data_IF_853618826095
#
_entry.id   IF_853618826095
#
_cell.length_a   1.000
_cell.length_b   1.000
_cell.length_c   1.000
_cell.angle_alpha   90.00
_cell.angle_beta   90.00
_cell.angle_gamma   90.00
#
_symmetry.space_group_name_H-M   'P 1'
#
loop_
_entity.id
_entity.type
_entity.pdbx_description
1 polymer ?
#
# COMPACT_ATOMS: atom_id res chain seq x y z
N UNK A 1 -48.82 -11.50 -14.28
CA UNK A 1 -48.34 -10.28 -14.40
C UNK A 1 -47.24 -9.79 -13.29
N UNK A 2 -47.87 -9.78 -11.90
CA UNK A 2 -47.18 -9.43 -10.66
C UNK A 2 -45.71 -9.67 -10.74
N UNK A 3 -45.61 -11.46 -10.50
CA UNK A 3 -44.93 -12.11 -10.05
C UNK A 3 -43.07 -11.57 -11.24
N UNK A 4 -43.64 -11.20 -12.57
CA UNK A 4 -42.39 -10.64 -13.46
C UNK A 4 -41.88 -9.42 -12.85
N UNK A 5 -42.55 -8.50 -12.80
CA UNK A 5 -42.47 -7.22 -11.86
C UNK A 5 -41.83 -7.36 -10.83
N UNK A 6 -42.02 -8.28 -9.92
CA UNK A 6 -41.55 -8.22 -8.42
C UNK A 6 -39.64 -8.87 -8.60
N UNK A 7 -39.91 -9.92 -9.75
CA UNK A 7 -38.64 -10.36 -9.80
C UNK A 7 -37.61 -9.43 -10.77
N UNK A 8 -37.99 -8.44 -11.65
CA UNK A 8 -36.99 -7.66 -12.10
C UNK A 8 -36.87 -6.51 -10.99
N UNK A 9 -37.56 -6.16 -10.13
CA UNK A 9 -37.05 -5.22 -9.33
C UNK A 9 -36.16 -5.79 -8.45
N UNK A 10 -36.14 -7.41 -8.15
CA UNK A 10 -35.16 -7.61 -7.05
C UNK A 10 -33.75 -7.75 -8.13
N UNK A 11 -33.89 -7.89 -9.09
CA UNK A 11 -32.76 -8.07 -10.48
C UNK A 11 -31.62 -6.54 -10.08
N UNK A 12 -32.99 -5.58 -10.30
CA UNK A 12 -32.60 -4.41 -9.90
C UNK A 12 -31.92 -3.83 -8.73
N UNK A 13 -32.86 -4.26 -7.77
CA UNK A 13 -31.54 -4.16 -6.19
C UNK A 13 -30.42 -4.94 -6.24
N UNK A 14 -30.47 -6.04 -6.74
CA UNK A 14 -29.29 -7.20 -6.80
C UNK A 14 -28.39 -6.10 -7.25
N UNK A 15 -28.17 -6.18 -8.77
CA UNK A 15 -27.13 -5.45 -9.50
C UNK A 15 -26.32 -3.86 -8.81
N UNK A 16 -27.53 -2.88 -8.29
CA UNK A 16 -27.48 -1.70 -7.50
C UNK A 16 -26.12 -2.14 -5.99
N UNK A 17 -26.66 -3.32 -5.09
CA UNK A 17 -25.60 -3.16 -4.55
C UNK A 17 -24.59 -4.18 -4.88
N UNK A 18 -24.25 -4.88 -6.09
CA UNK A 18 -23.08 -5.25 -6.45
C UNK A 18 -22.08 -4.17 -7.54
N UNK A 19 -22.91 -3.45 -7.86
CA UNK A 19 -22.15 -1.83 -8.07
C UNK A 19 -21.73 -1.06 -6.96
N UNK A 20 -22.71 -1.09 -5.82
CA UNK A 20 -22.36 -0.29 -4.50
C UNK A 20 -21.16 -1.11 -3.86
N UNK A 21 -21.16 -2.40 -4.07
CA UNK A 21 -19.84 -3.48 -3.65
C UNK A 21 -18.70 -3.37 -4.64
N UNK A 22 -18.78 -3.48 -5.54
CA UNK A 22 -17.43 -3.34 -6.65
C UNK A 22 -16.80 -2.46 -6.32
N UNK A 23 -17.83 -0.45 -6.04
CA UNK A 23 -16.50 0.40 -5.39
C UNK A 23 -16.24 0.62 -4.39
N UNK A 24 -15.51 -0.03 -3.92
CA UNK A 24 -14.26 -0.08 -2.78
C UNK A 24 -13.57 0.90 -3.80
N UNK A 25 -13.40 1.95 -4.30
CA UNK A 25 -12.60 2.94 -4.83
C UNK A 25 -11.77 3.43 -3.19
N UNK A 26 -10.53 2.79 -3.21
CA UNK A 26 -9.67 3.70 -2.24
C UNK A 26 -9.39 4.43 -2.93
N UNK A 27 -9.95 5.72 -2.42
CA UNK A 27 -9.41 7.50 -2.61
C UNK A 27 -8.07 7.53 -2.72
N UNK A 28 -7.49 6.64 -2.04
CA UNK A 28 -5.99 6.93 -1.82
C UNK A 28 -5.22 5.71 -2.11
N UNK A 29 -5.72 5.13 -3.63
CA UNK A 29 -5.05 4.44 -4.80
C UNK A 29 -3.61 4.90 -4.79
N UNK A 30 -4.22 6.58 -5.36
CA UNK A 30 -3.39 7.14 -5.91
C UNK A 30 -1.93 7.36 -4.47
N UNK A 31 -2.65 8.04 -3.97
CA UNK A 31 -1.13 8.25 -2.56
C UNK A 31 -1.43 7.25 -2.03
N UNK A 32 -1.41 5.68 -2.37
CA UNK A 32 -0.70 4.67 -2.16
C UNK A 32 0.15 4.31 -3.13
N UNK A 33 0.09 4.50 -3.86
CA UNK A 33 0.64 4.00 -5.28
C UNK A 33 2.30 4.81 -5.33
N UNK A 34 1.64 6.36 -4.80
CA UNK A 34 3.01 7.36 -4.64
C UNK A 34 3.29 6.96 -3.84
N UNK A 35 3.36 6.72 -2.31
CA UNK A 35 3.90 6.08 -1.25
C UNK A 35 4.99 4.60 -1.48
N UNK A 36 4.18 4.03 -2.24
CA UNK A 36 5.25 2.96 -2.75
C UNK A 36 5.94 3.08 -3.61
N UNK A 37 5.85 3.91 -4.78
CA UNK A 37 6.51 4.47 -5.55
C UNK A 37 7.72 5.27 -4.71
N UNK A 38 7.61 5.89 -3.81
CA UNK A 38 8.48 6.82 -2.97
C UNK A 38 9.13 5.73 -2.54
N UNK A 39 8.72 4.69 -1.58
CA UNK A 39 8.83 3.73 -1.05
C UNK A 39 9.69 3.13 -2.04
N UNK A 40 9.79 2.72 -2.90
CA UNK A 40 10.57 1.61 -3.65
C UNK A 40 11.99 2.16 -4.11
N UNK A 41 12.17 3.40 -3.76
CA UNK A 41 13.55 3.75 -4.44
C UNK A 41 14.53 3.57 -2.98
N UNK A 42 14.23 4.00 -2.09
CA UNK A 42 14.72 3.12 -0.45
C UNK A 42 13.91 2.10 -0.17
N UNK A 43 14.86 1.15 -0.01
CA UNK A 43 14.59 -0.33 1.17
C UNK A 43 13.72 0.30 2.49
N UNK A 44 12.73 0.00 2.70
CA UNK A 44 12.56 -0.41 3.89
C UNK A 44 13.39 0.09 5.32
N UNK A 45 14.14 -0.92 5.36
CA UNK A 45 15.23 -0.82 6.39
C UNK A 45 15.82 0.24 6.56
N UNK A 46 16.11 0.99 5.66
CA UNK A 46 16.58 2.39 5.93
C UNK A 46 16.01 3.31 6.35
N UNK A 47 14.91 3.62 6.01
CA UNK A 47 13.90 4.39 6.96
C UNK A 47 13.31 3.85 8.15
N UNK A 48 13.34 2.52 8.58
CA UNK A 48 12.79 2.16 9.60
C UNK A 48 13.73 1.28 10.39
N UNK A 49 14.19 1.72 11.53
CA UNK A 49 15.45 0.91 12.21
C UNK A 49 14.67 -0.44 12.97
N UNK A 50 13.67 -0.39 13.06
CA UNK A 50 13.01 -1.89 13.58
C UNK A 50 12.73 -3.18 12.24
N UNK A 51 12.78 -2.47 11.24
CA UNK A 51 13.06 -3.56 10.14
C UNK A 51 14.49 -4.21 9.40
N UNK A 52 15.43 -3.18 10.41
CA UNK A 52 16.91 -3.84 9.76
C UNK A 52 16.52 -5.48 10.53
N UNK A 53 17.27 -6.19 10.38
CA UNK A 53 17.50 -7.52 10.39
C UNK A 53 18.21 -7.36 11.58
N UNK A 54 18.08 -7.70 13.10
CA UNK A 54 19.17 -8.03 13.31
C UNK A 54 20.32 -8.68 14.00
N UNK A 55 20.63 -9.73 12.99
CA UNK A 55 21.91 -10.31 12.61
C UNK A 55 22.44 -9.69 11.43
N UNK A 56 22.43 -8.97 10.63
CA UNK A 56 22.86 -8.22 9.91
C UNK A 56 23.60 -6.97 10.45
N UNK A 57 25.14 -7.07 9.78
CA UNK A 57 26.21 -6.36 10.27
C UNK A 57 26.24 -4.76 9.53
N UNK A 58 26.05 -4.16 10.00
CA UNK A 58 25.15 -2.59 9.63
C UNK A 58 26.53 -1.59 9.83
N UNK A 59 27.34 -1.54 8.45
CA UNK A 59 28.55 -0.82 8.81
C UNK A 59 27.93 0.70 8.93
N UNK A 60 28.46 1.27 9.90
CA UNK A 60 28.37 3.08 10.61
C UNK A 60 28.56 4.17 9.18
N UNK A 61 28.10 4.43 9.07
CA UNK A 61 28.41 6.00 7.94
C UNK A 61 29.36 6.44 7.96
N UNK A 62 30.25 5.89 6.69
CA UNK A 62 31.64 6.48 6.15
C UNK A 62 32.87 5.29 6.81
N UNK A 63 32.04 3.86 7.04
CA UNK A 63 33.01 2.96 7.54
C UNK A 63 34.39 2.32 6.66
N UNK A 64 33.97 2.48 4.96
CA UNK A 64 35.10 2.00 4.24
C UNK A 64 36.04 3.22 3.71
N UNK A 65 35.51 4.22 4.58
CA UNK A 65 35.81 5.33 3.95
C UNK A 65 37.88 5.89 4.67
N UNK A 66 37.70 5.47 5.68
CA UNK A 66 38.93 5.28 6.72
C UNK A 66 38.82 6.69 7.07
N UNK A 67 38.63 6.89 8.65
CA UNK A 67 38.85 8.46 9.48
C UNK A 67 38.90 9.17 8.20
N UNK A 68 37.48 10.25 8.15
CA UNK A 68 37.13 11.41 7.15
C UNK A 68 37.73 12.87 8.35
N UNK A 69 37.32 12.14 9.88
CA UNK A 69 38.28 13.27 10.71
C UNK A 69 38.21 12.82 11.92
N UNK A 70 39.25 12.37 12.51
CA UNK A 70 39.67 12.64 14.03
C UNK A 70 39.84 14.06 14.36
N UNK A 71 38.92 14.98 14.91
CA UNK A 71 38.85 16.32 15.52
C UNK A 71 37.73 15.77 17.01
#
# INVERSE_FOLDING_TARGET
MRALGAVAWAWLLLLLQVAGASHVVYENLLELEAAAAAAADVPPYIVDPELRMGYHFQPPKNWINGNANKN
#
